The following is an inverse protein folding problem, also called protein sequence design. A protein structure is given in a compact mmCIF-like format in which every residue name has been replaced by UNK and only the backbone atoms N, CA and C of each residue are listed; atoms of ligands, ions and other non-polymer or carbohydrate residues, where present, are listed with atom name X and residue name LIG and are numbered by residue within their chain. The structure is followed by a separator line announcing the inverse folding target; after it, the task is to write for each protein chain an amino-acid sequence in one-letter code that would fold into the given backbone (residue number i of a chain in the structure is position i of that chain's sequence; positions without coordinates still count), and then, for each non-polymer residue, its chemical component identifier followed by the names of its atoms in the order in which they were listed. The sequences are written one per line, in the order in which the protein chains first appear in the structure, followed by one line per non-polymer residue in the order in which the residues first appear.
data_IF_537994350255
#
_entry.id   IF_537994350255
#
_cell.length_a   1.000
_cell.length_b   1.000
_cell.length_c   1.000
_cell.angle_alpha   90.00
_cell.angle_beta   90.00
_cell.angle_gamma   90.00
#
_symmetry.space_group_name_H-M   'P 1'
#
loop_
_entity.id
_entity.type
_entity.pdbx_description
1 polymer ?
#
# COMPACT_ATOMS: atom_id res chain seq x y z
N UNK A 1 6.86 -14.17 -6.69
CA UNK A 1 6.64 -14.40 -5.47
C UNK A 1 5.67 -13.76 -4.53
N UNK A 2 4.20 -14.74 -4.69
CA UNK A 2 3.17 -13.98 -3.67
C UNK A 2 3.36 -13.85 -2.46
N UNK A 3 3.10 -12.70 -2.01
CA UNK A 3 2.90 -12.01 -0.68
C UNK A 3 1.79 -13.06 0.44
N UNK A 4 2.13 -13.68 0.77
CA UNK A 4 0.96 -14.34 1.76
C UNK A 4 0.28 -13.26 2.61
N UNK A 5 -1.10 -13.75 2.43
CA UNK A 5 -1.86 -13.14 3.71
C UNK A 5 -1.55 -12.62 4.84
N UNK A 6 -1.84 -11.66 5.35
CA UNK A 6 -1.28 -11.10 6.47
C UNK A 6 0.07 -10.91 6.39
N UNK A 7 1.02 -10.83 5.59
CA UNK A 7 2.38 -10.45 5.00
C UNK A 7 2.35 -9.34 4.51
N UNK A 8 3.86 -8.27 4.35
CA UNK A 8 4.23 -7.62 3.89
C UNK A 8 4.87 -7.50 2.44
N UNK A 9 5.59 -6.90 1.86
CA UNK A 9 6.73 -6.81 1.29
C UNK A 9 6.97 -5.28 1.10
N UNK A 10 8.39 -4.83 0.75
CA UNK A 10 8.72 -3.91 0.10
C UNK A 10 8.11 -3.36 -0.93
N UNK A 11 8.58 -2.02 -1.18
CA UNK A 11 8.32 -1.60 -2.30
C UNK A 11 8.85 -1.93 -3.46
N UNK A 12 8.47 -1.79 -4.47
CA UNK A 12 9.24 -2.47 -5.93
C UNK A 12 9.98 -1.62 -6.84
N UNK A 13 10.75 -1.48 -7.18
CA UNK A 13 11.79 -0.44 -7.88
C UNK A 13 11.22 0.29 -8.67
N UNK A 14 9.79 -0.08 -9.35
CA UNK A 14 9.10 0.81 -9.75
C UNK A 14 7.85 1.40 -9.46
N UNK A 15 7.75 1.08 -8.32
CA UNK A 15 7.00 1.90 -7.49
C UNK A 15 7.51 2.96 -6.91
N UNK A 16 8.69 2.85 -5.73
CA UNK A 16 10.15 3.66 -5.75
C UNK A 16 9.51 5.00 -6.65
N UNK A 17 10.28 4.11 -7.97
CA UNK A 17 10.66 5.76 -8.77
C UNK A 17 9.51 6.38 -8.96
N UNK A 18 8.40 5.57 -9.07
CA UNK A 18 6.81 6.87 -9.52
C UNK A 18 6.61 7.53 -7.94
N UNK A 19 7.15 7.07 -6.79
CA UNK A 19 6.60 7.26 -5.74
C UNK A 19 7.81 8.64 -5.52
N UNK A 20 9.10 8.74 -5.59
CA UNK A 20 9.99 9.53 -5.74
C UNK A 20 9.68 10.73 -6.47
N UNK A 21 8.69 10.37 -8.01
CA UNK A 21 8.32 11.93 -8.75
C UNK A 21 7.50 12.45 -8.30
N UNK A 22 6.56 11.93 -7.39
CA UNK A 22 5.58 13.01 -6.74
C UNK A 22 6.26 13.72 -5.35
N UNK A 23 7.04 12.48 -4.42
CA UNK A 23 7.11 13.38 -3.18
C UNK A 23 8.82 13.33 -2.82
N UNK A 24 9.47 13.30 -3.56
CA UNK A 24 10.79 13.62 -3.99
C UNK A 24 11.51 12.57 -2.88
N UNK A 25 12.30 13.61 -2.18
CA UNK A 25 12.91 13.03 -0.78
C UNK A 25 11.93 13.15 0.74
N UNK A 26 10.94 13.71 0.41
CA UNK A 26 10.06 13.74 2.04
C UNK A 26 9.77 12.05 2.48
N UNK A 27 9.71 11.41 2.05
CA UNK A 27 9.37 9.90 2.48
C UNK A 27 10.52 8.90 2.60
N UNK A 28 10.95 8.45 3.25
CA UNK A 28 11.53 7.22 3.31
C UNK A 28 11.27 5.61 2.75
N UNK A 29 11.25 5.52 1.37
CA UNK A 29 10.50 4.66 0.47
C UNK A 29 11.39 3.30 1.15
N UNK A 30 12.45 2.94 2.05
CA UNK A 30 13.36 1.71 2.26
C UNK A 30 12.59 1.13 3.42
N UNK A 31 11.95 2.14 4.85
CA UNK A 31 10.87 1.95 5.43
C UNK A 31 9.39 1.39 5.48
N UNK A 32 8.98 1.90 4.04
CA UNK A 32 7.76 1.54 3.91
C UNK A 32 7.64 0.16 3.33
N UNK A 33 6.64 -0.36 3.76
CA UNK A 33 6.43 -1.54 4.05
C UNK A 33 4.58 -1.82 3.42
N UNK A 34 4.32 -2.40 2.19
CA UNK A 34 3.50 -3.05 1.74
C UNK A 34 2.74 -4.05 2.28
N UNK A 35 1.95 -4.00 3.28
CA UNK A 35 0.99 -5.49 4.03
C UNK A 35 -0.52 -5.71 2.63
N UNK A 36 0.04 -7.03 2.54
CA UNK A 36 -1.19 -8.12 2.36
C UNK A 36 -2.40 -8.43 3.50
N UNK A 37 -2.95 -7.39 4.16
CA UNK A 37 -3.86 -7.27 5.11
C UNK A 37 -4.40 -5.98 5.33
N UNK A 38 -5.46 -6.25 6.30
CA UNK A 38 -6.36 -4.89 6.88
C UNK A 38 -5.68 -4.79 7.88
N UNK A 39 -5.69 -3.24 8.41
CA UNK A 39 -5.44 -2.48 9.13
C UNK A 39 -5.91 -2.75 10.58
N UNK A 40 -7.08 -2.72 10.54
CA UNK A 40 -8.38 -2.64 11.56
C UNK A 40 -8.85 -3.92 11.63
N UNK A 41 -8.60 -4.62 13.04
CA UNK A 41 -9.50 -5.82 13.45
C UNK A 41 -10.72 -5.61 13.26
N UNK A 42 -11.20 -7.03 13.45
CA UNK A 42 -12.70 -7.36 13.26
C UNK A 42 -13.40 -6.89 11.56
N UNK A 43 -12.55 -6.79 10.78
CA UNK A 43 -13.08 -6.38 9.60
C UNK A 43 -13.75 -4.89 9.44
N UNK A 44 -13.45 -4.09 10.43
CA UNK A 44 -13.59 -2.82 10.63
C UNK A 44 -13.50 -1.61 9.37
N UNK A 45 -12.02 -2.38 8.67
CA UNK A 45 -12.05 -1.90 7.60
C UNK A 45 -12.65 -2.17 6.59
N UNK A 46 -13.26 -1.47 5.60
CA UNK A 46 -13.64 -1.11 4.24
C UNK A 46 -12.45 -2.40 3.06
N UNK A 47 -13.58 -3.43 2.61
CA UNK A 47 -12.44 -3.88 1.60
C UNK A 47 -11.98 -3.44 0.20
N UNK A 48 -12.91 -1.64 0.17
CA UNK A 48 -12.34 -1.25 -0.88
C UNK A 48 -11.24 -0.15 -0.20
N UNK A 49 -10.85 0.48 0.50
CA UNK A 49 -10.09 0.97 1.40
C UNK A 49 -8.81 0.81 1.82
N UNK A 50 -7.89 0.95 1.27
CA UNK A 50 -6.09 1.02 1.53
C UNK A 50 -6.03 2.35 2.78
N UNK A 51 -5.29 1.77 3.48
CA UNK A 51 -5.01 2.60 5.17
C UNK A 51 -3.31 3.10 4.90
N UNK A 52 -2.90 3.83 5.50
CA UNK A 52 -1.75 4.43 5.85
C UNK A 52 -1.38 4.97 6.91
N UNK A 53 -1.69 4.55 8.08
CA UNK A 53 -1.30 5.48 9.38
C UNK A 53 -0.30 5.72 10.22
N UNK A 54 0.78 4.99 9.93
CA UNK A 54 2.30 4.99 10.32
C UNK A 54 3.25 5.10 9.68
N UNK A 55 2.78 5.32 7.89
CA UNK A 55 3.60 5.31 6.84
C UNK A 55 4.19 3.98 6.10
N UNK A 56 3.46 2.78 6.96
CA UNK A 56 3.11 1.54 6.17
C UNK A 56 1.89 1.46 5.32
N UNK A 57 1.45 0.74 4.40
CA UNK A 57 0.85 1.01 3.28
C UNK A 57 0.26 -0.52 2.98
N UNK A 58 -0.96 -0.37 4.03
CA UNK A 58 -2.44 -1.61 4.78
C UNK A 58 -3.22 -1.72 3.61
N UNK A 59 -3.57 -2.85 2.61
CA UNK A 59 -3.89 -2.76 1.47
C UNK A 59 -5.43 -4.47 1.89
N UNK A 60 -6.72 -4.32 1.84
CA UNK A 60 -6.93 -5.67 2.38
C UNK A 60 -6.84 -6.48 0.58
N UNK A 61 -6.98 -7.86 1.55
CA UNK A 61 -6.74 -8.91 -0.11
C UNK A 61 -7.34 -8.50 -1.55
N UNK A 62 -8.64 -7.86 -1.04
CA UNK A 62 -9.17 -7.50 -1.80
C UNK A 62 -8.54 -6.53 -3.36
N UNK A 63 -7.61 -5.56 -2.92
CA UNK A 63 -7.58 -4.53 -3.65
C UNK A 63 -5.69 -4.94 -3.49
N UNK A 64 -5.28 -5.82 -2.84
CA UNK A 64 -3.52 -5.92 -2.31
C UNK A 64 -3.42 -6.49 -3.83
N UNK A 65 -2.13 -5.84 -4.53
CA UNK A 65 -1.36 -6.46 -5.95
C UNK A 65 -0.22 -6.55 -5.67
N UNK A 66 0.63 -7.60 -6.35
CA UNK A 66 1.99 -7.66 -6.66
C UNK A 66 2.69 -6.66 -6.75
N UNK A 67 2.16 -5.96 -8.30
CA UNK A 67 2.63 -4.74 -8.68
C UNK A 67 1.44 -3.73 -8.93
N UNK A 68 1.50 -2.24 -8.91
CA UNK A 68 1.01 -1.69 -9.13
C UNK A 68 0.85 -1.02 -10.18
N UNK A 69 0.32 -1.52 -11.72
CA UNK A 69 0.76 -0.84 -12.84
C UNK A 69 0.26 0.30 -12.95
N UNK A 70 1.21 1.37 -13.33
CA UNK A 70 1.61 2.78 -13.87
C UNK A 70 -0.20 3.30 -14.50
N UNK A 71 -0.90 1.89 -15.19
CA UNK A 71 -1.71 2.78 -16.05
C UNK A 71 -3.08 1.66 -15.50
N UNK A 72 -3.73 3.04 -14.98
CA UNK A 72 -5.65 3.12 -14.87
C UNK A 72 -5.87 1.95 -13.97
N UNK A 73 -5.85 2.31 -12.38
CA UNK A 73 -7.20 2.03 -11.79
C UNK A 73 -7.15 3.16 -10.31
N UNK A 74 -8.03 3.61 -10.98
CA UNK A 74 -8.20 4.79 -9.55
C UNK A 74 -7.95 3.91 -8.55
N UNK A 75 -7.31 3.99 -7.30
CA UNK A 75 -6.72 3.31 -5.91
C UNK A 75 -8.06 4.04 -5.02
N UNK A 76 -8.99 3.11 -5.41
CA UNK A 76 -10.58 3.91 -5.15
C UNK A 76 -10.98 4.53 -3.50
N UNK A 77 -9.85 4.38 -3.02
CA UNK A 77 -10.12 5.32 -1.69
C UNK A 77 -8.82 4.91 -0.86
N UNK A 78 -7.61 5.66 -0.62
CA UNK A 78 -6.24 5.98 0.20
C UNK A 78 -7.11 6.53 1.50
N UNK A 79 -7.10 6.17 2.64
CA UNK A 79 -7.66 6.61 3.99
C UNK A 79 -6.17 7.01 4.57
N UNK A 80 -5.38 8.27 4.58
CA UNK A 80 -4.20 9.01 5.07
C UNK A 80 -5.29 8.83 6.77
N UNK A 81 -4.67 8.29 7.37
CA UNK A 81 -5.20 8.57 9.10
C UNK A 81 -4.23 9.59 9.51
N UNK A 82 -4.09 11.06 9.46
CA UNK A 82 -3.44 12.01 9.92
C UNK A 82 -3.48 11.85 11.28
#
# INVERSE_FOLDING_TARGET
MSTLKNNYRPMTAGEIRMARALFQNAINYSAVKVYNGDYLPFGLQNSRVAMTPDGNMYYPEALFREDFPLVTSPIRRCLCMK
#
